data_IF_295002893594
#
_entry.id   IF_295002893594
#
_cell.length_a   1.000
_cell.length_b   1.000
_cell.length_c   1.000
_cell.angle_alpha   90.00
_cell.angle_beta   90.00
_cell.angle_gamma   90.00
#
_symmetry.space_group_name_H-M   'P 1'
#
loop_
_entity.id
_entity.type
_entity.pdbx_description
1 polymer ?
#
# COMPACT_ATOMS: atom_id res chain seq x y z
N UNK A 1 3.53 -13.19 -23.00
CA UNK A 1 2.13 -13.85 -22.78
C UNK A 1 1.67 -15.23 -22.98
N UNK A 2 2.68 -15.72 -23.60
CA UNK A 2 2.76 -17.61 -24.03
C UNK A 2 3.19 -18.37 -22.56
N UNK A 3 4.25 -17.96 -22.10
CA UNK A 3 4.88 -18.20 -21.12
C UNK A 3 4.03 -18.38 -19.20
N UNK A 4 3.26 -17.22 -19.42
CA UNK A 4 2.86 -17.07 -18.05
C UNK A 4 1.54 -18.04 -18.31
N UNK A 5 1.07 -18.18 -19.13
CA UNK A 5 -0.42 -18.84 -19.72
C UNK A 5 0.05 -20.52 -19.07
N UNK A 6 1.51 -21.39 -18.80
CA UNK A 6 1.76 -21.91 -18.23
C UNK A 6 2.37 -22.13 -17.30
N UNK A 7 2.09 -21.20 -16.36
CA UNK A 7 2.35 -20.87 -14.82
C UNK A 7 0.76 -20.87 -13.96
N UNK A 8 -0.38 -20.57 -14.49
CA UNK A 8 -1.15 -20.74 -14.67
C UNK A 8 -1.90 -22.00 -13.16
N UNK A 9 -2.01 -22.14 -12.47
CA UNK A 9 -1.95 -23.37 -11.51
C UNK A 9 -3.40 -23.63 -10.84
N UNK A 10 -3.68 -22.27 -10.10
CA UNK A 10 -4.37 -21.95 -9.19
C UNK A 10 -5.97 -21.51 -9.70
N UNK A 11 -7.02 -21.82 -8.66
CA UNK A 11 -8.58 -21.34 -8.91
C UNK A 11 -8.09 -19.82 -9.01
N UNK A 12 -7.80 -19.16 -8.26
CA UNK A 12 -7.66 -17.93 -7.83
C UNK A 12 -6.53 -17.37 -8.93
N UNK A 13 -5.60 -17.89 -9.57
CA UNK A 13 -5.19 -16.91 -10.80
C UNK A 13 -5.97 -17.50 -12.15
N UNK A 14 -6.48 -18.74 -12.86
CA UNK A 14 -7.96 -18.53 -13.59
C UNK A 14 -9.10 -17.37 -13.26
N UNK A 15 -9.61 -17.24 -12.16
CA UNK A 15 -11.25 -16.06 -11.91
C UNK A 15 -10.32 -15.28 -12.56
N UNK A 16 -9.35 -15.08 -11.57
CA UNK A 16 -8.68 -12.89 -12.19
C UNK A 16 -8.25 -12.57 -13.07
N UNK A 17 -7.52 -13.89 -14.16
CA UNK A 17 -7.13 -13.99 -15.35
C UNK A 17 -8.45 -13.81 -16.03
N UNK A 18 -9.17 -14.71 -16.66
CA UNK A 18 -10.60 -14.11 -16.96
C UNK A 18 -10.70 -12.68 -16.88
N UNK A 19 -11.05 -12.40 -15.59
CA UNK A 19 -11.95 -11.04 -15.40
C UNK A 19 -10.96 -9.76 -15.97
N UNK A 20 -9.52 -10.46 -16.01
CA UNK A 20 -8.21 -9.16 -16.43
C UNK A 20 -8.60 -9.41 -18.15
N UNK A 21 -8.86 -10.32 -18.91
CA UNK A 21 -9.27 -10.76 -19.97
C UNK A 21 -10.21 -9.64 -20.45
N UNK A 22 -11.56 -9.45 -19.71
CA UNK A 22 -12.74 -9.06 -19.66
C UNK A 22 -12.39 -7.54 -20.05
N UNK A 23 -11.61 -7.10 -19.06
CA UNK A 23 -11.25 -5.49 -19.28
C UNK A 23 -9.77 -5.00 -19.99
N UNK A 24 -9.43 -6.11 -20.03
CA UNK A 24 -8.10 -5.62 -21.02
C UNK A 24 -7.93 -4.50 -21.99
N UNK A 25 -8.72 -4.12 -22.64
CA UNK A 25 -8.73 -3.30 -23.86
C UNK A 25 -9.40 -1.89 -23.06
N UNK A 26 -10.08 -1.92 -22.15
CA UNK A 26 -10.23 -0.88 -21.44
C UNK A 26 -9.13 0.09 -20.60
N UNK A 27 -8.67 -1.26 -20.09
CA UNK A 27 -7.35 -0.39 -19.38
C UNK A 27 -6.28 -0.55 -19.99
N UNK A 28 -5.77 -0.58 -20.88
CA UNK A 28 -4.84 -0.43 -21.69
C UNK A 28 -5.07 0.68 -23.25
N UNK A 29 -6.33 1.06 -23.00
CA UNK A 29 -6.56 2.27 -23.85
C UNK A 29 -6.24 3.80 -23.53
N UNK A 30 -6.26 3.67 -22.05
CA UNK A 30 -6.07 5.12 -21.23
C UNK A 30 -4.70 4.57 -20.79
N UNK A 31 -3.94 3.57 -20.48
CA UNK A 31 -2.27 3.69 -20.04
C UNK A 31 -1.24 4.68 -20.62
N UNK A 32 -1.35 4.77 -22.20
CA UNK A 32 -0.24 5.59 -22.73
C UNK A 32 -0.55 6.85 -22.01
N UNK A 33 -2.30 7.51 -22.47
CA UNK A 33 -2.72 8.85 -21.96
C UNK A 33 -2.14 9.11 -20.66
N UNK A 34 -2.94 8.32 -19.83
CA UNK A 34 -2.22 8.38 -18.35
C UNK A 34 -0.86 8.83 -17.87
N UNK A 35 0.07 7.83 -18.39
CA UNK A 35 1.66 8.42 -18.21
C UNK A 35 1.57 9.15 -18.75
N UNK A 36 1.43 9.92 -20.03
CA UNK A 36 2.19 11.11 -20.94
C UNK A 36 1.55 12.57 -19.88
N UNK A 37 0.12 12.13 -19.19
CA UNK A 37 -0.43 13.25 -18.71
C UNK A 37 -0.50 13.32 -16.94
N UNK A 38 0.89 12.52 -16.99
CA UNK A 38 0.49 12.35 -15.28
C UNK A 38 -0.69 11.92 -14.50
N UNK A 39 -1.47 11.69 -14.97
CA UNK A 39 -3.03 10.98 -14.74
C UNK A 39 -2.76 9.74 -14.00
N UNK A 40 -3.45 9.68 -12.57
CA UNK A 40 -3.38 8.19 -12.13
C UNK A 40 -5.01 7.80 -12.28
N UNK A 41 -5.02 6.25 -12.49
CA UNK A 41 -5.83 5.45 -13.45
C UNK A 41 -6.99 5.17 -12.33
N UNK A 42 -7.43 6.09 -11.51
CA UNK A 42 -9.07 6.17 -10.20
C UNK A 42 -9.73 5.09 -10.90
N UNK A 43 -9.91 5.14 -12.24
CA UNK A 43 -11.07 4.11 -12.49
C UNK A 43 -11.05 2.67 -12.73
N UNK A 44 -9.37 2.34 -12.91
CA UNK A 44 -8.92 1.16 -12.41
C UNK A 44 -8.76 0.83 -11.15
N UNK A 45 -8.79 1.36 -10.47
CA UNK A 45 -7.94 0.47 -9.05
C UNK A 45 -9.74 0.70 -8.23
N UNK A 46 -11.07 1.46 -8.77
CA UNK A 46 -12.11 1.72 -8.45
C UNK A 46 -12.72 0.22 -8.50
N UNK A 47 -12.39 -0.18 -10.15
CA UNK A 47 -12.73 -1.45 -10.55
C UNK A 47 -12.29 -2.75 -10.33
N UNK A 48 -11.11 -2.26 -9.96
CA UNK A 48 -10.33 -3.59 -8.83
C UNK A 48 -10.61 -4.00 -7.61
N UNK A 49 -11.15 -2.82 -6.43
CA UNK A 49 -11.78 -2.20 -4.85
C UNK A 49 -13.45 -3.41 -5.61
N UNK A 50 -13.79 -2.68 -6.68
CA UNK A 50 -15.69 -3.21 -6.21
C UNK A 50 -15.39 -4.94 -6.71
N UNK A 51 -14.11 -5.42 -7.55
CA UNK A 51 -14.21 -6.69 -8.12
C UNK A 51 -13.74 -7.62 -6.97
N UNK A 52 -12.89 -7.24 -5.82
CA UNK A 52 -12.58 -7.10 -4.47
C UNK A 52 -11.29 -7.76 -4.94
N UNK A 53 -10.41 -6.97 -5.50
CA UNK A 53 -8.65 -7.30 -5.59
C UNK A 53 -8.35 -6.87 -4.59
N UNK A 54 -8.55 -5.88 -3.74
CA UNK A 54 -8.15 -5.37 -2.37
C UNK A 54 -7.97 -6.27 -1.57
N UNK A 55 -8.88 -7.07 -1.66
CA UNK A 55 -8.98 -8.31 -0.77
C UNK A 55 -7.84 -9.72 -1.35
N UNK A 56 -7.36 -9.56 -2.05
CA UNK A 56 -6.59 -10.96 -2.79
C UNK A 56 -6.02 -11.40 -1.41
N UNK A 57 -5.23 -10.79 -0.71
CA UNK A 57 -3.75 -11.65 -0.05
C UNK A 57 -4.67 -11.74 1.09
N UNK A 58 -5.49 -10.89 1.68
CA UNK A 58 -6.07 -11.22 2.96
C UNK A 58 -6.94 -12.39 3.14
N UNK A 59 -6.32 -12.77 4.47
CA UNK A 59 -6.67 -14.10 4.89
C UNK A 59 -8.27 -14.72 4.26
N UNK A 60 -8.32 -15.87 4.45
CA UNK A 60 -10.02 -16.23 4.17
C UNK A 60 -10.97 -15.64 5.32
N UNK A 61 -10.16 -16.32 6.55
CA UNK A 61 -10.60 -15.93 7.80
C UNK A 61 -11.47 -14.67 7.80
N UNK A 62 -10.74 -13.78 7.28
CA UNK A 62 -10.86 -12.19 7.61
C UNK A 62 -11.81 -12.21 6.17
N UNK A 63 -12.38 -12.76 5.68
CA UNK A 63 -13.40 -11.98 4.33
C UNK A 63 -12.51 -11.99 2.92
N UNK A 64 -10.94 -12.09 2.93
CA UNK A 64 -10.32 -12.20 1.84
C UNK A 64 -10.72 -13.40 0.87
N UNK A 65 -9.84 -13.97 -0.10
CA UNK A 65 -9.46 -14.24 -0.62
C UNK A 65 -8.48 -15.72 -0.31
N UNK A 66 -7.34 -14.87 0.42
CA UNK A 66 -6.42 -15.94 0.54
C UNK A 66 -4.93 -15.98 -0.12
N UNK A 67 -4.55 -15.71 -1.10
CA UNK A 67 -4.02 -15.93 -2.30
C UNK A 67 -2.66 -15.76 -1.60
N UNK A 68 -1.68 -16.61 -2.21
CA UNK A 68 -0.23 -16.58 -2.02
C UNK A 68 0.32 -15.91 -2.42
N UNK A 69 1.96 -15.70 -2.15
CA UNK A 69 2.92 -14.70 -3.27
C UNK A 69 2.85 -14.90 -4.00
N UNK A 70 2.81 -16.33 -4.83
CA UNK A 70 2.58 -16.72 -5.70
C UNK A 70 1.74 -16.56 -7.04
N UNK A 71 0.75 -16.62 -6.61
CA UNK A 71 -0.56 -16.17 -6.80
C UNK A 71 -0.64 -14.53 -7.31
N UNK A 72 -0.40 -13.55 -6.48
CA UNK A 72 -0.09 -11.88 -6.18
C UNK A 72 0.95 -11.98 -7.38
N UNK A 73 2.15 -12.66 -7.57
CA UNK A 73 3.12 -12.08 -8.53
C UNK A 73 2.33 -12.31 -10.12
N UNK A 74 2.28 -13.59 -10.70
CA UNK A 74 1.51 -14.02 -11.31
C UNK A 74 0.01 -13.24 -11.55
N UNK A 75 -0.60 -12.76 -11.17
CA UNK A 75 -1.39 -11.69 -11.20
C UNK A 75 -1.21 -10.33 -11.24
N UNK A 76 -0.16 -10.17 -10.53
CA UNK A 76 0.48 -9.03 -11.01
C UNK A 76 1.18 -8.86 -12.49
N UNK A 77 1.88 -9.47 -12.53
CA UNK A 77 2.70 -9.74 -14.02
C UNK A 77 1.54 -9.20 -15.05
N UNK A 78 0.25 -10.07 -15.21
CA UNK A 78 -0.70 -9.98 -15.95
C UNK A 78 -1.37 -8.30 -15.62
N UNK A 79 -1.82 -7.73 -14.88
CA UNK A 79 -1.94 -6.11 -14.35
C UNK A 79 -1.47 -6.06 -15.16
N UNK A 80 0.47 -6.04 -15.07
CA UNK A 80 0.96 -5.24 -15.48
C UNK A 80 1.47 -5.30 -16.94
N UNK A 81 0.85 -5.87 -17.25
CA UNK A 81 0.51 -5.57 -19.27
C UNK A 81 -0.17 -5.29 -19.68
N UNK A 82 -1.70 -4.68 -18.67
CA UNK A 82 -2.40 -3.76 -19.10
C UNK A 82 -2.52 -2.61 -19.08
N UNK A 83 -1.66 -2.16 -17.67
CA UNK A 83 -1.16 -0.97 -17.32
C UNK A 83 -0.61 -0.88 -15.67
N UNK A 84 0.73 -0.76 -16.00
CA UNK A 84 2.08 -0.90 -15.72
C UNK A 84 1.60 0.19 -14.05
N UNK A 85 1.35 1.53 -14.23
CA UNK A 85 1.12 2.35 -13.26
C UNK A 85 -0.09 1.56 -12.19
N UNK A 86 -1.37 0.96 -12.68
CA UNK A 86 -2.18 -0.02 -12.11
C UNK A 86 -1.33 -0.45 -11.28
N UNK A 87 -0.77 -1.45 -11.96
CA UNK A 87 -0.27 -2.94 -11.37
C UNK A 87 0.24 -2.51 -10.03
N UNK A 88 1.58 -1.20 -10.70
CA UNK A 88 2.13 -1.06 -9.34
C UNK A 88 1.49 -0.45 -7.51
N UNK A 89 0.64 0.52 -8.35
CA UNK A 89 -0.45 0.55 -7.14
C UNK A 89 -0.89 0.19 -6.72
N UNK A 90 -1.75 -0.86 -6.90
CA UNK A 90 -2.87 -1.48 -6.12
C UNK A 90 -1.78 -2.83 -5.89
N UNK A 91 -0.37 -3.08 -6.35
CA UNK A 91 1.06 -4.20 -6.07
C UNK A 91 0.66 -4.08 -4.45
N UNK A 92 1.47 -2.59 -4.24
CA UNK A 92 2.09 -2.32 -2.99
C UNK A 92 0.83 -2.81 -1.99
N UNK A 93 -0.52 -2.46 -2.26
CA UNK A 93 -1.59 -2.58 -1.35
C UNK A 93 -2.35 -3.61 -0.94
N UNK A 94 -1.85 -4.85 -1.66
CA UNK A 94 -2.04 -6.44 -1.99
C UNK A 94 -0.95 -6.89 -0.93
N UNK A 95 0.28 -6.30 -1.33
CA UNK A 95 1.42 -6.90 -1.08
C UNK A 95 1.47 -6.22 1.08
N UNK A 96 1.16 -5.19 1.29
CA UNK A 96 1.00 -4.90 2.58
C UNK A 96 -0.03 -5.43 3.12
N UNK A 97 -1.14 -5.37 2.71
CA UNK A 97 -1.96 -6.58 3.50
C UNK A 97 -1.82 -8.03 3.95
N UNK A 98 -1.04 -8.51 2.77
CA UNK A 98 -0.53 -10.00 2.71
C UNK A 98 0.40 -10.20 3.68
N UNK A 99 1.28 -9.21 3.84
CA UNK A 99 2.50 -8.96 5.15
C UNK A 99 1.56 -8.78 6.14
N UNK A 100 0.88 -7.96 6.64
CA UNK A 100 0.10 -7.71 7.90
C UNK A 100 -0.34 -8.37 8.53
N UNK A 101 -0.67 -9.83 7.80
CA UNK A 101 -1.72 -10.70 8.50
C UNK A 101 -0.78 -11.73 8.71
N UNK A 102 0.36 -12.06 7.40
CA UNK A 102 0.87 -13.37 7.73
C UNK A 102 1.92 -12.83 9.00
N UNK A 103 2.61 -11.60 9.30
CA UNK A 103 3.00 -11.54 10.60
C UNK A 103 2.88 -10.94 11.50
N UNK A 104 1.11 -10.60 11.50
CA UNK A 104 0.67 -10.89 12.66
C UNK A 104 0.73 -9.32 13.24
N UNK A 105 1.23 -8.50 12.47
CA UNK A 105 1.67 -6.75 13.15
C UNK A 105 1.27 -6.50 14.27
N UNK A 106 -0.14 -6.21 14.29
CA UNK A 106 -1.52 -6.24 15.16
C UNK A 106 -1.85 -7.21 16.33
N UNK A 107 -2.52 -6.59 17.16
CA UNK A 107 -3.38 -7.17 17.79
C UNK A 107 -4.45 -8.00 17.30
N UNK A 108 -5.12 -9.35 17.43
CA UNK A 108 -6.11 -9.51 17.29
C UNK A 108 -6.96 -8.65 17.29
N UNK A 109 -7.54 -8.36 17.96
CA UNK A 109 -8.90 -7.12 17.16
C UNK A 109 -8.35 -6.24 16.61
N UNK A 110 -7.21 -5.35 16.60
CA UNK A 110 -6.92 -4.48 15.63
C UNK A 110 -6.55 -4.99 14.21
N UNK A 111 -6.10 -6.56 14.24
CA UNK A 111 -6.52 -6.70 12.82
C UNK A 111 -8.02 -6.97 12.21
N UNK A 112 -8.70 -7.70 13.33
CA UNK A 112 -9.97 -7.71 13.08
C UNK A 112 -10.80 -6.47 12.40
N UNK A 113 -10.21 -5.43 13.23
CA UNK A 113 -10.57 -3.56 13.11
C UNK A 113 -10.70 -3.67 11.78
N UNK A 114 -9.61 -4.07 11.17
CA UNK A 114 -8.82 -3.17 9.90
C UNK A 114 -9.31 -4.28 8.93
N UNK A 115 -9.41 -5.94 8.66
CA UNK A 115 -10.05 -6.58 8.16
C UNK A 115 -11.16 -5.68 7.64
N UNK A 116 -12.21 -5.80 8.59
CA UNK A 116 -13.50 -4.68 8.17
C UNK A 116 -13.24 -3.62 7.40
N UNK A 117 -12.39 -2.62 7.92
CA UNK A 117 -11.87 -1.93 6.62
C UNK A 117 -11.75 -2.11 5.31
N UNK A 118 -10.50 -2.97 5.19
CA UNK A 118 -10.02 -3.80 3.81
C UNK A 118 -10.92 -4.56 2.65
N UNK A 119 -12.46 -5.21 3.54
CA UNK A 119 -13.20 -5.47 2.54
C UNK A 119 -14.40 -4.28 2.57
N UNK A 120 -14.37 -3.66 3.11
CA UNK A 120 -15.60 -1.91 2.43
C UNK A 120 -14.39 -0.99 1.37
N UNK A 121 -13.33 -1.50 1.20
CA UNK A 121 -12.61 -0.84 -0.13
C UNK A 121 -11.56 0.40 0.49
N UNK A 122 -11.03 0.02 1.82
CA UNK A 122 -9.73 -0.15 2.68
C UNK A 122 -8.71 0.16 1.44
N UNK A 123 -7.59 1.28 1.02
CA UNK A 123 -6.43 1.12 0.40
C UNK A 123 -5.04 1.45 1.52
N UNK A 124 -4.26 0.63 1.61
CA UNK A 124 -2.85 0.79 2.19
C UNK A 124 -2.07 0.65 1.57
N UNK A 125 -0.99 1.49 2.09
CA UNK A 125 0.30 1.29 1.13
C UNK A 125 1.61 1.71 2.36
N UNK A 126 2.76 1.43 2.36
CA UNK A 126 3.93 1.83 3.23
C UNK A 126 4.43 3.32 2.70
N UNK A 127 4.86 3.70 3.88
CA UNK A 127 5.95 5.16 3.42
C UNK A 127 6.88 4.94 3.98
N UNK A 128 7.68 4.75 3.59
CA UNK A 128 9.33 4.12 4.42
C UNK A 128 10.65 5.14 3.72
N UNK A 129 10.42 5.43 2.66
CA UNK A 129 11.80 6.38 1.79
C UNK A 129 11.89 7.69 2.27
N UNK A 130 12.90 8.31 2.24
CA UNK A 130 13.23 9.82 2.66
C UNK A 130 14.55 10.05 1.80
N UNK A 131 13.69 11.92 1.32
CA UNK A 131 15.38 12.32 0.27
C UNK A 131 16.09 11.89 0.46
N UNK A 132 16.95 12.31 2.07
CA UNK A 132 18.12 12.60 2.48
C UNK A 132 19.16 11.30 2.90
N UNK A 133 18.15 9.82 3.64
CA UNK A 133 18.51 8.67 4.00
C UNK A 133 18.05 7.72 2.94
N UNK A 134 17.02 7.60 2.21
CA UNK A 134 17.06 6.59 1.55
C UNK A 134 15.88 5.85 2.37
N UNK A 135 16.16 4.66 2.35
CA UNK A 135 15.11 3.58 3.14
C UNK A 135 15.97 2.64 3.83
N UNK A 136 14.86 3.07 5.01
CA UNK A 136 15.65 2.00 6.67
C UNK A 136 16.07 0.68 6.28
N UNK A 137 15.76 0.47 5.25
CA UNK A 137 16.07 -1.28 5.13
C UNK A 137 17.60 -1.17 4.84
N UNK A 138 18.35 -0.23 4.53
CA UNK A 138 19.44 0.04 4.08
C UNK A 138 20.41 0.41 5.54
N UNK A 139 19.39 0.09 6.51
CA UNK A 139 20.15 0.87 7.85
C UNK A 139 20.28 2.14 8.20
N UNK A 140 19.87 3.05 7.10
CA UNK A 140 19.20 4.67 8.15
C UNK A 140 18.14 4.61 9.05
N UNK A 141 18.97 5.68 9.48
CA UNK A 141 17.49 6.48 11.07
C UNK A 141 16.90 7.05 10.19
N UNK A 142 15.39 6.58 10.08
CA UNK A 142 15.06 8.03 9.40
C UNK A 142 14.75 9.47 10.12
N UNK A 143 14.57 10.21 9.51
CA UNK A 143 14.55 11.77 10.05
C UNK A 143 12.90 12.00 10.50
N UNK A 144 11.99 10.87 10.27
CA UNK A 144 10.86 11.52 10.36
C UNK A 144 11.08 10.15 11.57
N UNK A 145 10.11 11.22 12.58
CA UNK A 145 10.28 10.60 14.60
C UNK A 145 9.28 10.17 14.87
N UNK A 146 9.02 9.46 15.91
CA UNK A 146 7.45 9.50 16.72
C UNK A 146 8.34 9.96 18.12
N UNK A 147 7.35 10.84 18.57
CA UNK A 147 7.16 10.70 20.57
C UNK A 147 6.14 10.36 21.11
N UNK A 148 6.50 9.82 22.20
CA UNK A 148 5.43 8.99 23.06
C UNK A 148 4.36 10.08 23.86
N UNK A 149 3.38 9.95 23.62
CA UNK A 149 2.35 11.06 24.45
C UNK A 149 1.05 9.93 25.41
N UNK A 150 0.39 10.55 25.73
CA UNK A 150 -0.37 10.17 27.17
C UNK A 150 -1.59 8.80 26.57
N UNK A 151 -1.81 8.86 25.15
CA UNK A 151 -2.86 8.00 24.57
C UNK A 151 -1.74 7.53 23.40
N UNK A 152 -0.94 7.44 22.66
CA UNK A 152 -0.22 7.34 21.45
C UNK A 152 0.96 8.04 21.42
N UNK A 153 1.16 7.99 20.25
CA UNK A 153 2.44 8.88 19.20
C UNK A 153 2.01 9.56 18.71
N UNK A 154 3.39 10.74 18.65
CA UNK A 154 3.02 12.28 18.03
C UNK A 154 4.00 12.07 16.61
N UNK A 155 3.45 12.05 15.37
CA UNK A 155 4.20 11.84 14.45
C UNK A 155 4.93 12.63 13.50
N UNK A 156 6.41 13.25 13.00
CA UNK A 156 6.48 14.49 12.71
C UNK A 156 7.42 13.88 11.50
N UNK A 157 7.87 14.46 10.41
CA UNK A 157 8.04 14.15 9.11
C UNK A 157 7.95 14.23 8.02
N UNK A 158 9.23 13.71 6.72
CA UNK A 158 8.50 13.70 5.41
C UNK A 158 9.25 12.29 4.79
N UNK A 159 8.01 11.85 4.15
CA UNK A 159 8.45 10.46 3.19
C UNK A 159 7.92 10.28 1.91
N UNK A 160 8.92 9.96 1.05
CA UNK A 160 8.80 10.43 -0.55
C UNK A 160 8.65 8.89 -0.93
N UNK A 161 8.09 8.74 -2.32
CA UNK A 161 7.42 7.98 -3.25
C UNK A 161 6.41 6.98 -2.69
N UNK A 162 5.48 7.59 -1.83
CA UNK A 162 4.20 7.70 -1.44
C UNK A 162 3.65 6.72 -2.88
N UNK A 163 3.45 5.98 -2.99
CA UNK A 163 2.69 5.44 -4.71
C UNK A 163 0.90 5.55 -4.28
N UNK A 164 0.37 5.88 -4.96
CA UNK A 164 -1.15 5.86 -5.05
C UNK A 164 -1.63 6.46 -3.66
N UNK A 165 -0.98 8.01 -3.65
CA UNK A 165 -0.76 8.70 -2.31
C UNK A 165 -2.02 9.55 -1.94
N UNK A 166 -2.56 9.83 -3.32
CA UNK A 166 -4.33 10.08 -3.11
C UNK A 166 -5.35 9.62 -2.77
N UNK A 167 -5.01 8.26 -3.16
CA UNK A 167 -6.21 7.39 -3.29
C UNK A 167 -6.28 6.40 -1.97
N UNK A 168 -5.22 6.41 -1.13
CA UNK A 168 -4.63 5.72 0.30
C UNK A 168 -5.91 6.33 0.98
N UNK A 169 -6.33 5.55 2.18
CA UNK A 169 -7.05 5.82 2.75
C UNK A 169 -6.03 5.48 4.28
N UNK A 170 -5.08 4.58 4.46
CA UNK A 170 -4.11 4.32 5.35
C UNK A 170 -2.94 4.27 5.09
N UNK A 171 -1.72 4.64 5.76
CA UNK A 171 -0.70 4.83 5.49
C UNK A 171 0.27 3.79 6.40
N UNK A 172 0.96 2.97 6.27
CA UNK A 172 2.15 2.55 7.80
C UNK A 172 3.26 3.45 7.14
N UNK A 173 3.52 4.37 8.13
CA UNK A 173 4.99 4.97 8.53
C UNK A 173 5.72 4.66 9.10
N UNK A 174 7.10 4.49 8.56
CA UNK A 174 7.95 4.29 9.65
C UNK A 174 8.50 5.41 9.65
N UNK A 175 8.82 5.12 11.45
CA UNK A 175 9.30 6.47 11.92
C UNK A 175 10.04 5.76 13.17
N UNK A 176 11.56 6.87 13.44
CA UNK A 176 11.90 6.09 14.86
C UNK A 176 11.65 6.89 15.91
N UNK A 177 11.55 6.30 17.47
CA UNK A 177 10.94 6.44 18.62
C UNK A 177 12.61 6.43 19.34
N UNK A 178 12.35 7.63 19.76
CA UNK A 178 14.09 7.99 20.75
C UNK A 178 14.31 7.08 21.87
N UNK A 179 13.08 7.18 22.55
CA UNK A 179 12.84 6.32 23.72
C UNK A 179 13.24 4.67 23.72
N UNK A 180 12.69 4.36 22.22
CA UNK A 180 13.05 2.83 22.15
C UNK A 180 14.53 2.44 21.37
N UNK A 181 15.08 3.77 21.01
CA UNK A 181 16.13 3.51 20.06
C UNK A 181 15.82 2.61 18.29
N UNK A 182 14.75 2.78 18.63
CA UNK A 182 14.64 1.43 17.20
C UNK A 182 13.26 1.70 16.20
N UNK A 183 13.43 1.54 15.28
CA UNK A 183 12.50 2.14 13.80
C UNK A 183 10.70 1.34 14.45
N UNK A 184 9.64 1.88 14.14
CA UNK A 184 8.44 1.60 14.72
C UNK A 184 7.58 2.11 13.21
N UNK A 185 6.46 1.29 12.83
CA UNK A 185 5.59 1.63 12.08
C UNK A 185 3.98 1.58 12.66
N UNK A 186 3.33 2.38 12.01
CA UNK A 186 2.70 2.92 12.74
C UNK A 186 1.16 3.56 11.57
N UNK A 187 0.10 2.57 11.84
CA UNK A 187 -0.86 2.77 10.72
C UNK A 187 -1.57 4.24 10.88
N UNK A 188 -1.41 4.97 9.57
CA UNK A 188 -1.81 6.10 9.79
C UNK A 188 -3.21 6.64 9.00
N UNK A 189 -4.81 6.42 9.35
CA UNK A 189 -5.68 7.78 8.62
C UNK A 189 -5.92 8.55 7.44
N UNK A 190 -5.57 8.32 6.72
CA UNK A 190 -4.95 9.58 5.41
C UNK A 190 -5.58 10.81 6.36
N UNK A 191 -6.91 10.90 6.85
CA UNK A 191 -7.76 11.94 7.47
C UNK A 191 -7.67 13.25 8.53
N UNK A 192 -6.25 11.96 9.07
CA UNK A 192 -5.83 12.45 10.44
C UNK A 192 -5.36 14.40 10.26
N UNK A 193 -5.82 14.80 11.43
CA UNK A 193 -5.17 16.24 11.29
C UNK A 193 -3.92 16.41 11.37
N UNK A 194 -2.86 17.04 10.49
CA UNK A 194 -1.58 17.15 10.11
C UNK A 194 -1.23 16.19 8.84
N UNK A 195 -1.95 15.52 8.77
CA UNK A 195 -1.53 14.24 7.54
C UNK A 195 -1.61 15.28 6.26
N UNK A 196 -0.63 15.71 5.44
CA UNK A 196 -0.80 15.88 4.12
C UNK A 196 0.01 15.30 2.86
N UNK A 197 -0.64 15.22 1.55
CA UNK A 197 0.04 14.81 0.63
C UNK A 197 0.24 16.09 -0.62
N UNK A 198 1.93 16.45 -0.51
CA UNK A 198 2.15 17.13 -1.29
C UNK A 198 1.42 16.91 -2.83
N UNK A 199 1.83 17.70 -3.74
CA UNK A 199 1.24 17.70 -5.13
C UNK A 199 2.79 18.02 -6.03
N UNK A 200 3.86 16.94 -5.65
CA UNK A 200 5.11 17.33 -6.09
C UNK A 200 5.51 16.07 -6.96
N UNK A 201 4.68 14.95 -7.88
CA UNK A 201 4.84 13.91 -8.35
C UNK A 201 5.51 14.18 -9.84
N UNK A 202 6.89 14.55 -10.21
CA UNK A 202 7.06 14.70 -11.32
C UNK A 202 8.58 13.97 -11.74
N UNK A 203 8.43 13.51 -12.98
CA UNK A 203 9.49 12.32 -12.88
C UNK A 203 9.47 11.41 -14.42
N UNK A 204 10.54 11.21 -14.79
CA UNK A 204 10.47 10.85 -16.10
C UNK A 204 9.89 9.64 -16.48
N UNK A 205 9.68 8.25 -15.64
CA UNK A 205 8.50 7.37 -15.84
C UNK A 205 7.91 6.71 -14.69
N UNK A 206 6.39 6.01 -15.36
CA UNK A 206 5.45 5.43 -13.97
C UNK A 206 4.92 6.86 -13.42
N UNK A 207 4.91 8.10 -14.09
CA UNK A 207 4.09 8.95 -13.83
C UNK A 207 2.73 9.16 -13.71
N UNK A 208 1.92 8.23 -13.99
CA UNK A 208 0.71 7.86 -13.50
C UNK A 208 0.13 7.16 -12.00
N UNK A 209 1.40 6.99 -11.59
CA UNK A 209 1.64 6.57 -10.04
C UNK A 209 0.79 7.55 -8.81
N UNK A 210 0.83 7.98 -9.02
CA UNK A 210 1.17 9.58 -7.74
C UNK A 210 1.56 9.37 -7.01
N UNK A 211 2.64 9.11 -6.24
CA UNK A 211 3.70 8.76 -5.46
C UNK A 211 4.73 9.68 -5.15
N UNK A 212 3.76 11.19 -4.81
CA UNK A 212 4.06 11.99 -4.39
C UNK A 212 4.55 12.11 -2.61
N UNK A 213 5.12 13.38 -2.27
CA UNK A 213 5.41 12.84 -1.09
C UNK A 213 4.51 13.04 0.30
N UNK A 214 4.13 12.23 1.21
CA UNK A 214 3.53 12.04 2.77
C UNK A 214 4.22 13.28 3.49
N UNK A 215 3.39 14.77 4.32
CA UNK A 215 4.27 15.36 4.73
C UNK A 215 2.98 14.73 6.46
N UNK A 216 4.14 15.31 7.37
CA UNK A 216 3.53 14.23 8.93
C UNK A 216 4.12 15.28 9.60
N UNK A 217 2.42 16.90 10.38
CA UNK A 217 2.92 17.31 11.06
C UNK A 217 1.78 17.61 12.56
N UNK A 218 2.84 16.77 13.37
CA UNK A 218 2.15 16.93 14.85
C UNK A 218 0.80 15.71 14.52
N UNK A 219 1.01 14.81 13.86
CA UNK A 219 0.19 13.81 13.69
C UNK A 219 0.41 12.48 15.18
N UNK A 220 -1.22 12.55 15.41
CA UNK A 220 -1.67 11.97 16.66
C UNK A 220 -2.13 10.32 16.02
N UNK A 221 -1.26 9.18 16.67
CA UNK A 221 -1.87 8.09 16.56
C UNK A 221 -1.93 7.45 17.96
N UNK A 222 -2.58 6.62 17.93
CA UNK A 222 -3.28 5.69 19.59
C UNK A 222 -2.13 4.51 19.31
N UNK A 223 -2.12 4.14 20.51
CA UNK A 223 -0.72 2.90 20.67
C UNK A 223 -1.24 1.94 19.80
N UNK A 224 -2.69 1.50 19.67
CA UNK A 224 -3.00 0.11 19.49
C UNK A 224 -2.74 0.32 17.20
N UNK A 225 -2.06 1.37 16.84
CA UNK A 225 -1.56 1.03 15.52
C UNK A 225 -0.49 1.22 15.35
N UNK A 226 0.52 1.25 16.39
CA UNK A 226 2.23 0.50 16.42
C UNK A 226 2.10 -0.96 16.35
N UNK A 227 3.32 -0.74 15.55
CA UNK A 227 3.68 -2.67 15.03
C UNK A 227 5.38 -2.21 15.42
N UNK A 228 5.80 -2.92 16.03
CA UNK A 228 7.28 -2.87 16.37
C UNK A 228 7.68 -3.14 18.34
N UNK A 229 9.23 -3.25 18.14
CA UNK A 229 9.65 -3.98 19.48
C UNK A 229 8.97 -3.04 20.67
N UNK A 230 7.84 -3.26 21.91
CA UNK A 230 7.43 -2.13 22.77
C UNK A 230 8.44 -2.10 23.91
N UNK A 231 9.19 -3.28 24.24
CA UNK A 231 10.08 -3.08 25.03
C UNK A 231 11.60 -3.43 24.37
N UNK A 232 12.51 -2.94 25.28
CA UNK A 232 13.76 -3.57 25.19
C UNK A 232 14.35 -4.24 26.56
#
# INVERSE_FOLDING_TARGET
MIWIILLITTEIQRKWIEKFKVIRDTFKAKAEYNDQHSQFPYKNIEWLIKEGYGKLTLPKAYGGEGATIEDMVILQSFLGELDGATALSIGWHVSVVGQIYEQKLWSQDMLEQFAVEINNGALVNRAVSEAEMGSPTRGGRPSTHAVKADDGYILNGVKTYTSMSKALTHIIVAAYIEELESVGFFLVDRNLPGVEIADNWDVLGMRATESHDLILNDVKVPFKTFSGNREK
#
